data_IF_704366261266
#
_entry.id   IF_704366261266
#
_cell.length_a   1.000
_cell.length_b   1.000
_cell.length_c   1.000
_cell.angle_alpha   90.00
_cell.angle_beta   90.00
_cell.angle_gamma   90.00
#
_symmetry.space_group_name_H-M   'P 1'
#
loop_
_entity.id
_entity.type
_entity.pdbx_description
1 polymer ?
#
# COMPACT_ATOMS: atom_id res chain seq x y z
N UNK A 1 -20.92 -17.26 -12.89
CA UNK A 1 -20.35 -15.88 -13.07
C UNK A 1 -21.01 -14.61 -12.57
N UNK A 2 -20.79 -13.63 -12.13
CA UNK A 2 -21.39 -12.18 -11.73
C UNK A 2 -21.19 -11.35 -12.89
N UNK A 3 -22.46 -10.30 -12.94
CA UNK A 3 -22.69 -9.61 -13.31
C UNK A 3 -22.80 -8.21 -12.69
N UNK A 4 -22.27 -7.22 -13.07
CA UNK A 4 -22.11 -5.68 -12.71
C UNK A 4 -22.42 -4.98 -13.43
N UNK A 5 -23.44 -3.82 -13.58
CA UNK A 5 -24.04 -3.17 -14.55
C UNK A 5 -24.27 -1.40 -14.12
N UNK A 6 -23.35 -0.80 -15.01
CA UNK A 6 -23.16 0.81 -14.18
C UNK A 6 -22.48 1.10 -14.53
N UNK A 7 -21.81 2.38 -13.52
CA UNK A 7 -20.73 3.21 -14.31
C UNK A 7 -19.14 2.49 -12.90
N UNK A 8 -17.99 2.73 -13.92
CA UNK A 8 -17.08 2.24 -13.32
C UNK A 8 -15.75 3.35 -13.56
N UNK A 9 -15.03 4.05 -12.75
CA UNK A 9 -13.88 4.92 -12.68
C UNK A 9 -12.87 4.33 -12.22
N UNK A 10 -11.87 4.37 -13.22
CA UNK A 10 -10.58 3.57 -12.77
C UNK A 10 -9.41 4.49 -13.79
N UNK A 11 -8.06 4.51 -13.13
CA UNK A 11 -7.20 4.70 -14.05
C UNK A 11 -6.39 3.98 -14.79
N UNK A 12 -5.88 4.30 -16.01
CA UNK A 12 -5.18 3.35 -16.83
C UNK A 12 -3.66 3.74 -16.94
N UNK A 13 -3.52 5.27 -16.52
CA UNK A 13 -1.97 5.87 -16.83
C UNK A 13 -2.26 7.25 -16.00
N UNK A 14 -0.94 7.43 -15.35
CA UNK A 14 -0.69 8.91 -14.55
C UNK A 14 -1.76 9.75 -15.33
N UNK A 15 -2.59 10.41 -14.27
CA UNK A 15 -3.60 11.40 -14.83
C UNK A 15 -4.57 11.53 -15.41
N UNK A 16 -4.51 10.24 -16.05
CA UNK A 16 -5.97 9.87 -16.79
C UNK A 16 -6.67 8.81 -16.47
N UNK A 17 -8.30 9.44 -15.86
CA UNK A 17 -9.55 8.63 -15.19
C UNK A 17 -10.32 8.28 -16.49
N UNK A 18 -10.68 7.44 -16.98
CA UNK A 18 -11.42 6.80 -17.43
C UNK A 18 -12.58 6.20 -17.19
N UNK A 19 -14.26 6.57 -17.38
CA UNK A 19 -15.23 6.85 -16.84
C UNK A 19 -15.80 5.92 -17.57
N UNK A 20 -16.20 4.43 -17.52
CA UNK A 20 -17.29 3.58 -17.95
C UNK A 20 -18.92 3.78 -17.46
N UNK A 21 -19.45 4.46 -18.30
CA UNK A 21 -21.38 4.77 -17.72
C UNK A 21 -22.08 3.67 -18.44
N UNK A 22 -22.64 3.08 -17.98
CA UNK A 22 -23.85 2.20 -18.59
C UNK A 22 -23.31 1.57 -19.03
N UNK A 23 -21.86 0.73 -18.37
CA UNK A 23 -21.39 -0.44 -18.66
C UNK A 23 -21.50 -2.19 -17.96
N UNK A 24 -21.62 -2.91 -18.81
CA UNK A 24 -21.51 -4.34 -18.16
C UNK A 24 -20.35 -5.03 -18.14
N UNK A 25 -20.18 -5.67 -16.80
CA UNK A 25 -18.83 -6.33 -16.97
C UNK A 25 -19.44 -7.39 -16.07
N UNK A 26 -18.60 -8.26 -16.83
CA UNK A 26 -18.72 -10.00 -16.29
C UNK A 26 -16.99 -10.45 -15.04
N UNK A 27 -17.45 -10.87 -14.30
CA UNK A 27 -16.47 -11.47 -13.62
C UNK A 27 -16.97 -12.81 -13.35
N UNK A 28 -16.14 -13.68 -12.94
CA UNK A 28 -15.98 -15.61 -13.12
C UNK A 28 -14.01 -15.69 -12.40
N UNK A 29 -13.94 -16.35 -11.90
CA UNK A 29 -13.17 -17.23 -10.83
C UNK A 29 -12.25 -15.56 -10.16
N UNK A 30 -13.24 -14.46 -9.63
CA UNK A 30 -12.34 -13.60 -9.01
C UNK A 30 -12.03 -12.78 -10.23
N UNK A 31 -11.87 -12.97 -11.59
CA UNK A 31 -11.08 -12.13 -12.23
C UNK A 31 -12.33 -11.56 -13.64
N UNK A 32 -11.95 -10.18 -14.06
CA UNK A 32 -12.56 -9.48 -15.10
C UNK A 32 -12.66 -10.13 -16.18
N UNK A 33 -13.85 -10.84 -16.85
CA UNK A 33 -13.45 -11.67 -18.21
C UNK A 33 -14.49 -11.18 -19.44
N UNK A 34 -15.34 -10.17 -18.95
CA UNK A 34 -15.68 -9.54 -20.27
C UNK A 34 -16.22 -7.84 -20.27
N UNK A 35 -16.22 -6.96 -21.05
CA UNK A 35 -16.87 -5.72 -20.67
C UNK A 35 -17.48 -5.57 -22.15
N UNK A 36 -18.59 -4.76 -21.81
CA UNK A 36 -19.88 -4.36 -22.07
C UNK A 36 -19.79 -2.78 -22.08
N UNK A 37 -19.06 -1.62 -23.18
CA UNK A 37 -19.13 -0.11 -23.09
C UNK A 37 -20.88 0.25 -23.51
N UNK A 38 -21.57 -0.52 -23.48
CA UNK A 38 -23.10 -0.17 -24.46
C UNK A 38 -24.07 -0.73 -22.82
N UNK A 39 -23.38 -1.23 -21.95
CA UNK A 39 -24.63 -1.75 -21.11
C UNK A 39 -25.32 -3.05 -21.47
N UNK A 40 -25.14 -3.32 -22.65
CA UNK A 40 -26.00 -4.77 -23.24
C UNK A 40 -25.25 -6.20 -23.01
N UNK A 41 -25.90 -6.55 -22.04
CA UNK A 41 -25.34 -7.67 -21.25
C UNK A 41 -25.77 -8.99 -21.96
N UNK A 42 -26.44 -8.77 -23.02
CA UNK A 42 -26.53 -10.28 -23.69
C UNK A 42 -25.36 -10.21 -25.10
N UNK A 43 -25.28 -9.26 -25.65
CA UNK A 43 -24.32 -9.12 -26.81
C UNK A 43 -22.55 -9.19 -26.06
N UNK A 44 -22.64 -8.56 -24.66
CA UNK A 44 -21.54 -8.90 -23.50
C UNK A 44 -20.70 -10.39 -24.14
N UNK A 45 -22.10 -11.04 -23.61
CA UNK A 45 -21.94 -12.65 -23.17
C UNK A 45 -21.74 -13.12 -24.80
N UNK A 46 -22.74 -12.77 -25.79
CA UNK A 46 -22.01 -13.02 -27.14
C UNK A 46 -21.14 -13.02 -27.75
N UNK A 47 -20.23 -11.61 -27.92
CA UNK A 47 -19.22 -11.58 -28.01
C UNK A 47 -18.20 -12.25 -27.63
N UNK A 48 -18.10 -12.58 -26.17
CA UNK A 48 -16.88 -13.24 -25.30
C UNK A 48 -17.00 -14.53 -25.51
N UNK A 49 -17.83 -14.93 -25.92
CA UNK A 49 -18.78 -16.58 -26.15
C UNK A 49 -19.08 -16.84 -25.07
N UNK A 50 -19.56 -16.32 -24.27
CA UNK A 50 -20.23 -16.83 -22.68
C UNK A 50 -21.53 -17.27 -22.69
N UNK A 51 -22.48 -17.09 -23.73
CA UNK A 51 -24.09 -17.26 -24.10
C UNK A 51 -24.27 -18.40 -23.07
N UNK A 52 -23.80 -19.35 -22.87
CA UNK A 52 -24.02 -20.77 -22.56
C UNK A 52 -23.45 -20.81 -21.17
N UNK A 53 -23.33 -19.92 -20.05
CA UNK A 53 -22.77 -19.33 -19.25
C UNK A 53 -23.72 -19.03 -18.24
N UNK A 54 -23.80 -19.89 -17.33
CA UNK A 54 -24.88 -19.39 -15.98
C UNK A 54 -24.15 -17.94 -15.57
N UNK A 55 -25.11 -17.05 -15.16
CA UNK A 55 -25.13 -16.06 -14.64
C UNK A 55 -25.31 -16.47 -13.36
N UNK A 56 -24.80 -15.88 -11.86
CA UNK A 56 -25.22 -16.45 -10.26
C UNK A 56 -26.04 -15.23 -9.73
N UNK A 57 -25.27 -13.59 -10.37
CA UNK A 57 -25.77 -12.70 -9.47
C UNK A 57 -25.77 -11.45 -10.96
N UNK A 58 -26.82 -10.76 -10.86
CA UNK A 58 -26.55 -9.18 -11.52
C UNK A 58 -26.47 -8.34 -10.56
N UNK A 59 -25.92 -7.23 -10.14
CA UNK A 59 -25.60 -6.13 -9.39
C UNK A 59 -25.66 -5.00 -10.35
N UNK A 60 -27.23 -4.51 -10.49
CA UNK A 60 -27.18 -2.97 -11.38
C UNK A 60 -27.09 -1.84 -10.05
N UNK A 61 -25.84 -1.12 -10.73
CA UNK A 61 -25.68 0.40 -9.93
C UNK A 61 -27.05 1.44 -9.98
N UNK A 62 -27.10 2.48 -9.50
CA UNK A 62 -28.15 3.29 -9.42
C UNK A 62 -27.09 4.77 -9.91
N UNK A 63 -27.94 5.89 -10.43
CA UNK A 63 -26.88 7.14 -10.41
C UNK A 63 -26.38 7.47 -9.71
N UNK A 64 -26.13 7.23 -8.24
CA UNK A 64 -25.09 7.46 -7.73
C UNK A 64 -24.59 7.12 -7.07
N UNK A 65 -24.29 6.11 -7.60
CA UNK A 65 -23.32 4.48 -7.25
C UNK A 65 -22.27 4.66 -8.28
N UNK A 66 -21.23 4.33 -8.01
CA UNK A 66 -20.12 3.79 -9.24
C UNK A 66 -19.48 2.86 -8.86
N UNK A 67 -18.42 2.00 -9.27
CA UNK A 67 -17.78 1.27 -8.92
C UNK A 67 -16.18 2.02 -8.82
N UNK A 68 -14.90 1.84 -8.10
CA UNK A 68 -13.62 1.71 -8.21
C UNK A 68 -12.59 0.58 -7.80
N UNK A 69 -11.65 0.65 -8.51
CA UNK A 69 -10.82 -0.59 -8.22
C UNK A 69 -10.64 -0.34 -6.45
N UNK A 70 -10.31 -1.44 -6.19
CA UNK A 70 -9.62 -1.13 -4.67
C UNK A 70 -8.33 -0.38 -4.27
N UNK A 71 -8.28 0.07 -3.18
CA UNK A 71 -7.08 0.93 -3.08
C UNK A 71 -6.24 0.33 -2.36
N UNK A 72 -4.92 0.43 -2.91
CA UNK A 72 -3.48 -0.10 -2.31
C UNK A 72 -2.87 0.42 -1.41
N UNK A 73 -3.00 0.10 -0.07
CA UNK A 73 -1.79 0.90 0.86
C UNK A 73 -0.47 0.00 1.07
N UNK A 74 0.72 0.70 0.61
CA UNK A 74 1.89 -0.07 -0.05
C UNK A 74 2.76 0.30 0.91
N UNK A 75 2.52 0.82 2.34
CA UNK A 75 3.29 0.79 3.33
C UNK A 75 2.28 1.23 4.54
N UNK A 76 2.16 -0.21 5.50
CA UNK A 76 1.34 0.41 6.93
C UNK A 76 2.33 -0.32 8.28
N UNK A 77 2.11 -0.21 9.01
CA UNK A 77 2.71 -0.72 10.50
C UNK A 77 0.84 -1.57 10.95
N UNK A 78 1.29 -2.72 10.94
CA UNK A 78 -0.36 -3.48 11.90
C UNK A 78 0.09 -3.21 13.37
N UNK A 79 1.31 -3.17 13.61
CA UNK A 79 1.49 -3.90 14.71
C UNK A 79 1.36 -2.22 15.96
N UNK A 80 1.39 -1.01 14.90
CA UNK A 80 1.43 0.05 16.20
C UNK A 80 -0.31 0.76 16.05
N UNK A 81 -1.48 0.17 15.22
CA UNK A 81 -2.17 0.64 14.98
C UNK A 81 -3.03 1.72 16.14
N UNK A 82 -2.69 0.95 17.44
CA UNK A 82 -3.55 1.23 18.27
C UNK A 82 -2.88 2.78 19.24
N UNK A 83 -1.87 3.00 18.38
CA UNK A 83 -0.94 4.39 18.58
C UNK A 83 -1.37 5.58 17.92
N UNK A 84 -2.69 5.33 16.71
CA UNK A 84 -2.52 6.10 15.99
C UNK A 84 -3.16 7.35 16.38
N UNK A 85 -2.83 8.93 16.14
CA UNK A 85 -3.06 9.77 16.96
C UNK A 85 -2.74 10.26 18.04
N UNK A 86 -1.14 9.60 18.25
CA UNK A 86 -0.61 9.70 19.83
C UNK A 86 0.35 10.41 19.49
N UNK A 87 1.30 11.11 20.27
CA UNK A 87 2.45 11.71 20.64
C UNK A 87 3.33 12.92 19.30
N UNK A 88 2.37 13.20 18.51
CA UNK A 88 2.89 14.00 16.79
C UNK A 88 3.27 15.08 17.57
N UNK A 89 3.58 15.15 18.78
CA UNK A 89 4.26 16.61 19.55
C UNK A 89 5.89 16.36 19.24
N UNK A 90 5.83 15.37 18.85
CA UNK A 90 7.73 14.83 19.37
C UNK A 90 7.89 14.95 17.46
N UNK A 91 9.94 14.38 17.41
CA UNK A 91 10.08 14.31 16.38
C UNK A 91 10.00 12.63 16.15
N UNK A 92 10.73 11.82 14.89
CA UNK A 92 10.65 10.57 14.53
C UNK A 92 10.94 9.61 15.76
N UNK A 93 12.43 10.12 16.02
CA UNK A 93 13.29 9.15 17.15
C UNK A 93 12.51 9.11 18.63
N UNK A 94 12.07 10.13 18.80
CA UNK A 94 11.55 10.40 20.26
C UNK A 94 9.57 9.54 20.74
N UNK A 95 9.45 9.74 19.17
CA UNK A 95 8.17 8.68 19.30
C UNK A 95 8.13 7.82 19.10
N UNK A 96 9.31 7.03 18.61
CA UNK A 96 9.01 5.84 18.54
C UNK A 96 9.58 4.84 19.55
N UNK A 97 10.76 5.93 20.41
CA UNK A 97 11.19 5.39 21.99
C UNK A 97 9.66 5.47 22.78
N UNK A 98 9.03 6.54 22.73
CA UNK A 98 7.98 6.92 23.43
C UNK A 98 6.52 6.30 23.53
N UNK A 99 6.01 5.90 22.52
CA UNK A 99 5.11 4.68 21.87
C UNK A 99 5.18 3.63 21.16
N UNK A 100 6.14 3.66 19.92
CA UNK A 100 5.60 2.57 18.80
C UNK A 100 7.10 1.40 19.73
N UNK A 101 7.85 1.50 20.41
CA UNK A 101 8.31 0.62 21.16
C UNK A 101 7.76 -0.30 22.25
N UNK A 102 7.53 0.28 22.87
CA UNK A 102 6.32 -0.05 24.36
C UNK A 102 5.26 -0.55 23.34
N UNK A 103 4.62 -0.34 22.55
CA UNK A 103 3.51 -1.45 22.16
C UNK A 103 4.06 -2.43 20.87
N UNK A 104 4.99 -2.20 20.68
CA UNK A 104 5.42 -3.34 19.76
C UNK A 104 5.63 -4.56 20.45
N UNK A 105 6.42 -4.05 21.68
CA UNK A 105 7.05 -5.19 22.82
C UNK A 105 5.68 -6.41 23.18
N UNK A 106 4.30 -5.30 22.75
CA UNK A 106 3.48 -6.27 23.59
C UNK A 106 2.84 -7.66 22.98
N UNK A 107 3.61 -7.39 21.48
CA UNK A 107 3.11 -8.32 20.32
C UNK A 107 3.83 -9.55 20.19
N UNK A 108 4.74 -10.12 21.82
CA UNK A 108 5.12 -11.30 21.88
C UNK A 108 4.13 -11.99 22.27
N UNK A 109 2.67 -11.53 23.41
CA UNK A 109 2.05 -12.21 23.31
C UNK A 109 0.81 -12.45 21.94
N UNK A 110 0.99 -13.29 21.53
CA UNK A 110 -0.19 -13.73 20.32
C UNK A 110 -1.13 -13.10 20.45
N UNK A 111 -2.21 -13.51 21.71
CA UNK A 111 -3.59 -13.74 22.14
C UNK A 111 -3.64 -11.81 21.91
N UNK A 112 -2.46 -10.91 22.11
CA UNK A 112 -3.00 -9.40 22.03
C UNK A 112 -3.09 -8.97 20.52
N UNK A 113 -1.44 -10.14 19.70
CA UNK A 113 -1.38 -9.46 18.39
C UNK A 113 -2.95 -9.76 17.28
N UNK A 114 -3.35 -11.19 18.10
CA UNK A 114 -4.52 -11.55 17.55
C UNK A 114 -5.21 -10.08 17.38
N UNK A 115 -6.07 -9.72 18.51
CA UNK A 115 -6.77 -8.89 18.32
C UNK A 115 -6.48 -7.24 18.18
N UNK A 116 -5.45 -7.14 18.28
CA UNK A 116 -5.15 -5.82 17.24
C UNK A 116 -4.90 -5.99 15.86
N UNK A 117 -4.61 -7.00 15.71
CA UNK A 117 -4.90 -7.84 13.82
C UNK A 117 -6.05 -7.91 13.10
N UNK A 118 -6.95 -8.53 14.32
CA UNK A 118 -8.08 -8.28 13.60
C UNK A 118 -8.75 -7.02 13.17
N UNK A 119 -8.47 -5.87 14.49
CA UNK A 119 -9.10 -4.60 14.21
C UNK A 119 -8.38 -3.77 12.86
N UNK A 120 -6.92 -3.89 13.14
CA UNK A 120 -6.40 -3.38 11.31
C UNK A 120 -6.85 -3.46 10.20
N UNK A 121 -6.82 -4.86 10.46
CA UNK A 121 -7.14 -5.40 8.94
C UNK A 121 -8.84 -5.14 8.65
N UNK A 122 -9.80 -5.53 9.39
CA UNK A 122 -10.98 -5.27 9.54
C UNK A 122 -11.42 -3.76 9.18
N UNK A 123 -10.56 -2.80 9.89
CA UNK A 123 -10.67 -1.26 9.41
C UNK A 123 -10.14 -0.84 8.10
N UNK A 124 -8.52 -1.34 7.87
CA UNK A 124 -8.85 -1.24 6.24
C UNK A 124 -9.12 -1.68 5.27
N UNK A 125 -9.87 -2.72 5.41
CA UNK A 125 -10.83 -3.35 4.19
C UNK A 125 -12.27 -2.31 4.19
N UNK A 126 -12.74 -1.82 4.97
CA UNK A 126 -13.69 -1.17 5.38
C UNK A 126 -13.57 0.27 4.61
N UNK A 127 -12.62 0.85 4.91
CA UNK A 127 -11.80 1.90 4.28
C UNK A 127 -11.33 1.79 2.96
N UNK A 128 -11.90 0.67 2.03
CA UNK A 128 -11.22 0.21 0.48
C UNK A 128 -10.26 -0.22 0.56
N UNK A 129 -8.96 -0.63 1.16
CA UNK A 129 -7.97 -0.89 1.41
C UNK A 129 -7.90 -2.59 1.26
N UNK A 130 -8.11 -2.80 -0.49
CA UNK A 130 -7.85 -4.11 -1.18
C UNK A 130 -6.61 -5.10 -0.86
N UNK A 131 -5.39 -4.21 -0.98
CA UNK A 131 -4.14 -4.82 -0.68
C UNK A 131 -3.56 -4.11 0.07
N UNK A 132 -2.75 -4.89 1.06
CA UNK A 132 -1.51 -3.83 1.65
C UNK A 132 -0.11 -4.47 2.16
N UNK A 133 0.43 -3.89 2.35
CA UNK A 133 2.15 -4.28 2.71
C UNK A 133 2.37 -4.19 3.81
N UNK A 134 2.40 -5.04 4.69
CA UNK A 134 1.96 -4.72 6.40
C UNK A 134 3.40 -5.43 6.66
N UNK A 135 3.99 -3.62 7.52
CA UNK A 135 4.84 -4.56 8.71
C UNK A 135 4.39 -4.91 9.71
N UNK A 136 4.59 -6.34 10.37
CA UNK A 136 4.54 -6.97 11.64
C UNK A 136 5.34 -6.29 12.58
N UNK A 137 5.61 -7.35 12.83
CA UNK A 137 6.51 -7.09 14.47
C UNK A 137 8.03 -8.01 14.16
N UNK A 138 9.17 -8.13 15.10
CA UNK A 138 10.13 -8.84 15.19
C UNK A 138 9.76 -9.97 15.75
N UNK A 139 8.57 -10.49 16.03
CA UNK A 139 7.90 -11.64 17.10
C UNK A 139 6.86 -12.23 15.81
N UNK A 140 7.63 -13.48 15.26
CA UNK A 140 7.36 -14.17 14.50
C UNK A 140 6.47 -15.26 14.17
N UNK A 141 5.57 -15.55 15.62
CA UNK A 141 4.52 -16.62 15.53
C UNK A 141 3.39 -15.32 15.82
N UNK A 142 3.07 -13.75 16.12
CA UNK A 142 2.53 -13.01 15.83
C UNK A 142 2.47 -12.68 14.62
N UNK A 143 3.55 -12.54 13.59
CA UNK A 143 3.30 -12.51 12.13
C UNK A 143 2.65 -13.43 11.37
N UNK A 144 2.87 -14.75 11.91
CA UNK A 144 1.78 -15.81 11.68
C UNK A 144 0.20 -15.63 11.75
N UNK A 145 -0.01 -14.69 12.80
CA UNK A 145 -1.29 -14.28 13.10
C UNK A 145 -1.87 -13.68 12.75
N UNK A 146 -0.69 -12.65 12.13
CA UNK A 146 -1.37 -11.56 11.28
C UNK A 146 -1.89 -12.52 9.47
N UNK A 147 -0.77 -13.22 9.30
CA UNK A 147 -1.01 -13.79 8.06
C UNK A 147 -2.51 -14.36 8.15
N UNK A 148 -2.53 -15.50 8.91
CA UNK A 148 -4.27 -16.39 9.23
C UNK A 148 -5.04 -15.20 9.07
N UNK A 149 -5.47 -14.24 9.77
CA UNK A 149 -6.40 -13.51 9.58
C UNK A 149 -6.42 -12.43 8.31
N UNK A 150 -5.58 -12.37 7.77
CA UNK A 150 -5.58 -11.05 6.58
C UNK A 150 -6.18 -12.73 5.56
N UNK A 151 -5.61 -13.29 5.01
CA UNK A 151 -6.22 -15.31 5.30
C UNK A 151 -7.72 -15.65 5.31
N UNK A 152 -8.47 -15.24 6.78
CA UNK A 152 -9.45 -15.63 6.72
C UNK A 152 -10.49 -14.36 6.11
N UNK A 153 -10.15 -13.29 6.24
CA UNK A 153 -10.70 -11.87 6.32
C UNK A 153 -10.85 -11.50 4.62
N UNK A 154 -9.85 -12.49 3.96
CA UNK A 154 -9.71 -12.08 2.25
C UNK A 154 -9.12 -11.06 1.89
N UNK A 155 -8.36 -10.29 2.26
CA UNK A 155 -7.95 -9.26 2.20
C UNK A 155 -6.74 -9.71 1.32
N UNK A 156 -6.06 -8.99 0.41
CA UNK A 156 -4.98 -9.00 -0.51
C UNK A 156 -3.53 -8.57 0.60
N UNK A 157 -2.47 -8.82 0.62
CA UNK A 157 -1.50 -8.56 1.42
C UNK A 157 0.12 -9.22 1.25
N UNK A 158 0.89 -8.18 1.65
CA UNK A 158 2.34 -8.87 1.31
C UNK A 158 2.63 -8.81 3.20
N UNK A 159 2.90 -9.12 3.84
CA UNK A 159 3.24 -9.82 5.14
C UNK A 159 4.90 -9.53 5.84
N UNK A 160 4.95 -8.96 6.00
CA UNK A 160 6.89 -9.02 6.98
C UNK A 160 7.01 -8.79 8.39
N UNK A 161 7.85 -9.85 8.16
CA UNK A 161 8.24 -10.13 9.93
C UNK A 161 9.32 -9.13 10.02
N UNK A 162 9.67 -8.44 11.26
CA UNK A 162 10.52 -7.06 10.85
C UNK A 162 11.66 -7.71 11.31
N UNK A 163 12.77 -6.90 11.25
CA UNK A 163 14.14 -7.25 11.51
C UNK A 163 14.76 -6.23 12.05
N UNK A 164 15.55 -6.15 13.22
CA UNK A 164 15.96 -5.21 14.32
C UNK A 164 16.93 -6.43 14.87
N UNK A 165 18.27 -6.05 14.79
CA UNK A 165 19.43 -6.18 15.60
C UNK A 165 20.14 -5.07 16.27
N UNK A 166 20.00 -3.66 16.04
CA UNK A 166 20.92 -3.24 17.14
C UNK A 166 19.89 -1.30 16.99
N UNK A 167 20.28 -1.07 18.06
CA UNK A 167 19.81 0.19 17.97
C UNK A 167 18.04 1.14 18.69
N UNK A 168 17.92 -0.47 19.23
CA UNK A 168 16.39 -0.50 19.53
C UNK A 168 16.51 -0.98 21.03
N UNK A 169 15.82 -0.91 21.85
CA UNK A 169 15.22 -1.39 23.67
C UNK A 169 16.02 -3.00 23.28
N UNK A 170 16.40 -3.33 24.04
CA UNK A 170 16.82 -4.96 24.62
C UNK A 170 15.54 -5.80 23.80
N UNK A 171 14.28 -5.32 24.40
CA UNK A 171 12.85 -6.04 24.12
C UNK A 171 12.31 -6.42 23.10
N UNK A 172 13.19 -5.56 22.17
CA UNK A 172 13.07 -5.31 20.47
C UNK A 172 14.46 -5.50 20.04
N UNK A 173 15.30 -5.93 20.17
CA UNK A 173 16.31 -6.32 19.78
C UNK A 173 16.68 -7.94 19.59
N UNK A 174 16.86 -8.25 18.14
CA UNK A 174 17.23 -9.93 17.89
C UNK A 174 18.49 -9.97 17.85
N UNK A 175 19.06 -11.30 18.46
CA UNK A 175 19.96 -11.58 17.77
C UNK A 175 20.05 -12.03 16.39
N UNK A 176 21.35 -11.67 15.70
CA UNK A 176 21.34 -11.75 14.29
C UNK A 176 21.20 -13.34 13.30
N UNK A 177 21.87 -14.25 14.22
CA UNK A 177 21.62 -15.44 13.25
C UNK A 177 19.76 -15.76 13.83
N UNK A 178 19.29 -15.69 14.80
CA UNK A 178 18.08 -15.84 14.90
C UNK A 178 16.86 -15.00 14.01
N UNK A 179 17.33 -13.98 13.98
CA UNK A 179 16.09 -13.45 12.69
C UNK A 179 16.37 -13.28 11.44
N UNK A 180 17.94 -13.81 11.01
CA UNK A 180 17.87 -14.43 9.69
C UNK A 180 17.04 -16.00 9.61
N UNK A 181 17.21 -16.19 10.51
CA UNK A 181 16.28 -18.07 10.88
C UNK A 181 15.02 -17.60 10.34
N UNK A 182 14.23 -17.29 11.56
CA UNK A 182 12.87 -17.04 11.80
C UNK A 182 12.77 -15.80 10.46
N UNK A 183 13.27 -15.11 9.54
CA UNK A 183 12.91 -14.47 8.29
C UNK A 183 12.72 -15.82 7.27
N UNK A 184 13.92 -16.57 7.39
CA UNK A 184 13.73 -17.74 6.23
C UNK A 184 12.45 -18.50 6.58
N UNK A 185 12.59 -18.75 7.58
CA UNK A 185 11.37 -19.84 7.83
C UNK A 185 10.01 -19.00 7.57
N UNK A 186 9.77 -18.24 8.19
CA UNK A 186 8.68 -17.14 7.50
C UNK A 186 8.57 -16.96 6.39
N UNK A 187 9.24 -16.67 5.56
CA UNK A 187 9.17 -16.83 3.76
C UNK A 187 8.82 -18.36 3.14
N UNK A 188 9.63 -19.14 3.92
CA UNK A 188 9.25 -20.57 3.37
C UNK A 188 7.77 -21.31 3.78
N UNK A 189 7.24 -20.52 5.26
CA UNK A 189 5.76 -21.26 5.79
C UNK A 189 5.06 -20.30 4.88
N UNK A 190 5.29 -19.16 4.54
CA UNK A 190 4.67 -18.23 3.96
C UNK A 190 4.00 -18.72 2.18
N UNK A 191 5.10 -18.80 1.57
CA UNK A 191 5.14 -19.72 0.34
C UNK A 191 4.28 -21.04 0.11
N UNK A 192 4.60 -21.48 0.97
CA UNK A 192 4.21 -23.12 1.32
C UNK A 192 2.48 -23.00 1.62
N UNK A 193 2.02 -21.87 1.49
CA UNK A 193 0.79 -21.71 2.19
C UNK A 193 -0.30 -21.89 0.57
N UNK A 194 0.55 -21.25 -0.64
CA UNK A 194 0.09 -21.25 -1.83
C UNK A 194 -1.01 -20.37 -2.28
N UNK A 195 -1.12 -19.25 -1.03
CA UNK A 195 -2.32 -18.41 -1.35
C UNK A 195 -1.66 -17.74 -2.14
N UNK A 196 -2.88 -17.00 -3.47
CA UNK A 196 -2.52 -15.92 -4.62
C UNK A 196 -3.04 -14.69 -3.67
N UNK A 197 -3.22 -14.71 -2.13
CA UNK A 197 -3.80 -13.12 -1.78
C UNK A 197 -2.54 -13.12 -0.83
N UNK A 198 -2.06 -13.90 -0.53
CA UNK A 198 -0.57 -13.28 0.78
C UNK A 198 1.03 -13.70 0.32
N UNK A 199 1.39 -12.74 0.35
CA UNK A 199 3.05 -12.69 -0.22
C UNK A 199 3.93 -12.70 1.02
N UNK A 200 5.51 -13.82 1.39
CA UNK A 200 6.04 -12.78 2.05
C UNK A 200 6.92 -11.35 1.82
N UNK A 201 6.90 -10.52 2.22
CA UNK A 201 7.98 -9.63 2.21
C UNK A 201 9.26 -9.30 2.87
N UNK A 202 10.28 -9.32 2.94
CA UNK A 202 11.25 -9.20 3.90
C UNK A 202 11.30 -7.63 4.24
N UNK A 203 11.79 -7.52 5.62
CA UNK A 203 11.09 -6.13 6.24
C UNK A 203 12.62 -6.15 7.49
N UNK A 204 13.76 -5.89 7.18
CA UNK A 204 14.53 -4.73 7.48
C UNK A 204 14.08 -3.52 7.80
N UNK A 205 13.47 -3.28 9.17
CA UNK A 205 12.84 -2.09 9.21
C UNK A 205 13.17 -0.61 9.31
N UNK A 206 14.97 -0.29 8.85
CA UNK A 206 15.35 0.61 8.65
C UNK A 206 16.96 0.75 8.77
N UNK A 207 17.94 1.33 8.01
CA UNK A 207 19.63 1.01 8.09
C UNK A 207 20.05 1.12 9.84
N UNK A 208 19.30 2.39 10.46
CA UNK A 208 19.61 2.62 11.64
C UNK A 208 19.45 1.38 12.46
N UNK A 209 18.68 0.20 12.38
CA UNK A 209 18.39 -1.30 13.17
C UNK A 209 18.83 -2.31 13.18
N UNK A 210 19.85 -2.35 11.68
CA UNK A 210 19.96 -3.56 11.57
C UNK A 210 21.24 -3.39 11.10
N UNK A 211 21.92 -4.54 11.30
CA UNK A 211 23.83 -4.23 10.87
C UNK A 211 24.00 -4.43 9.62
N UNK A 212 25.25 -4.45 8.89
CA UNK A 212 25.23 -4.63 7.49
C UNK A 212 25.17 -6.07 7.20
N UNK A 213 26.10 -6.86 8.15
CA UNK A 213 25.63 -8.09 8.30
C UNK A 213 24.37 -8.95 7.98
N UNK A 214 22.94 -8.45 8.82
CA UNK A 214 21.95 -8.85 8.47
C UNK A 214 21.42 -8.30 7.54
N UNK A 215 21.31 -6.86 6.85
CA UNK A 215 20.82 -6.55 5.52
C UNK A 215 21.28 -7.66 4.71
N UNK A 216 22.95 -7.79 4.55
CA UNK A 216 23.38 -8.63 3.44
C UNK A 216 22.92 -9.82 3.29
N UNK A 217 22.42 -10.61 4.96
CA UNK A 217 22.14 -11.71 4.94
C UNK A 217 20.33 -12.07 4.44
N UNK A 218 19.68 -10.55 4.42
CA UNK A 218 18.40 -10.57 4.06
C UNK A 218 18.31 -9.94 2.81
N UNK A 219 19.23 -9.96 1.94
CA UNK A 219 19.39 -9.70 0.56
C UNK A 219 19.97 -10.89 -0.19
N UNK A 220 20.61 -11.91 0.08
CA UNK A 220 20.68 -13.22 -0.29
C UNK A 220 19.12 -13.87 0.03
N UNK A 221 18.57 -14.08 1.03
CA UNK A 221 17.33 -14.84 1.34
C UNK A 221 16.54 -14.27 0.36
N UNK A 222 16.28 -12.47 0.04
CA UNK A 222 15.72 -12.02 -1.11
C UNK A 222 15.64 -12.62 -2.51
N UNK A 223 16.93 -13.07 -2.55
CA UNK A 223 17.63 -13.47 -4.18
C UNK A 223 17.44 -15.10 -3.79
N UNK A 224 17.13 -15.39 -2.60
CA UNK A 224 17.38 -16.90 -2.88
C UNK A 224 15.61 -17.34 -3.09
N UNK A 225 14.40 -16.53 -2.79
CA UNK A 225 13.48 -16.84 -2.44
C UNK A 225 12.70 -16.17 -3.54
N UNK A 226 12.92 -15.14 -4.20
CA UNK A 226 13.14 -13.73 -5.45
C UNK A 226 11.94 -13.07 -4.52
N UNK A 227 11.96 -12.56 -3.30
CA UNK A 227 11.03 -12.38 -2.58
C UNK A 227 10.82 -10.56 -2.84
N UNK A 228 9.38 -9.96 -2.40
CA UNK A 228 9.57 -8.55 -2.02
C UNK A 228 10.73 -7.73 -0.87
N UNK A 229 11.14 -6.94 -0.98
CA UNK A 229 11.37 -6.15 0.44
C UNK A 229 10.79 -4.67 0.30
N UNK A 230 10.69 -4.23 1.55
CA UNK A 230 10.12 -3.00 2.03
C UNK A 230 11.38 -2.80 3.27
N UNK A 231 11.28 -1.72 3.42
CA UNK A 231 11.59 -0.88 4.50
C UNK A 231 11.77 0.65 4.34
N UNK A 232 12.35 1.80 5.28
CA UNK A 232 12.31 3.20 5.18
C UNK A 232 13.61 3.84 4.45
N UNK A 233 13.40 4.75 3.94
CA UNK A 233 14.37 5.49 3.45
C UNK A 233 14.28 7.46 3.24
N UNK A 234 15.66 7.79 4.53
CA UNK A 234 16.07 9.20 4.15
C UNK A 234 14.50 9.98 4.16
N UNK A 235 13.99 9.46 5.61
CA UNK A 235 12.70 10.27 6.03
C UNK A 235 12.81 11.47 6.80
N UNK A 236 13.99 11.28 7.61
CA UNK A 236 14.52 12.58 8.30
C UNK A 236 15.65 12.85 8.36
N UNK A 237 15.84 14.10 8.62
CA UNK A 237 17.22 15.06 8.62
C UNK A 237 18.28 13.70 9.91
N UNK A 238 17.46 13.88 11.18
CA UNK A 238 18.52 13.20 11.42
C UNK A 238 18.62 11.68 11.62
N UNK A 239 17.75 10.93 10.77
CA UNK A 239 18.42 9.57 10.59
C UNK A 239 18.96 9.29 9.54
N UNK A 240 19.18 10.51 8.50
CA UNK A 240 19.94 10.48 7.59
C UNK A 240 21.45 10.70 8.04
N UNK A 241 21.72 11.89 9.10
CA UNK A 241 22.61 11.55 9.80
C UNK A 241 23.43 10.24 10.22
N UNK A 242 22.42 9.95 11.05
CA UNK A 242 22.62 8.76 12.16
C UNK A 242 23.14 7.43 10.86
N UNK A 243 22.58 7.25 10.26
CA UNK A 243 22.97 6.37 9.28
C UNK A 243 24.42 6.50 8.52
N UNK A 244 24.78 7.54 7.85
CA UNK A 244 25.84 8.20 7.51
C UNK A 244 27.30 7.62 8.77
N UNK A 245 26.89 7.97 9.96
CA UNK A 245 27.79 7.32 11.34
C UNK A 245 27.89 6.04 11.31
N UNK A 246 26.45 5.22 11.04
CA UNK A 246 27.04 4.06 11.49
C UNK A 246 27.44 3.02 9.85
N UNK A 247 27.01 3.73 8.52
CA UNK A 247 28.14 3.57 7.79
C UNK A 247 28.67 3.91 6.88
N UNK A 248 30.16 4.43 7.54
CA UNK A 248 30.73 5.29 6.73
C UNK A 248 31.84 5.41 5.90
N UNK A 249 31.54 4.13 4.92
CA UNK A 249 31.82 3.46 3.60
C UNK A 249 30.82 3.83 2.62
N UNK A 250 29.30 4.02 2.97
CA UNK A 250 28.58 4.18 1.63
C UNK A 250 28.39 5.63 1.69
N UNK A 251 27.91 5.10 0.03
CA UNK A 251 28.08 7.23 -0.32
C UNK A 251 26.84 7.74 -0.04
N UNK A 252 25.36 6.89 0.37
CA UNK A 252 24.50 7.97 0.83
C UNK A 252 23.50 6.83 1.73
N UNK A 253 22.15 6.61 1.60
CA UNK A 253 21.20 5.86 2.59
C UNK A 253 20.68 4.82 1.63
N UNK A 254 20.68 5.49 0.30
CA UNK A 254 20.25 3.99 -0.44
C UNK A 254 21.39 3.18 -0.61
N UNK A 255 22.63 3.36 -1.00
CA UNK A 255 23.64 2.79 -0.59
C UNK A 255 23.94 1.54 0.00
N UNK A 256 23.34 1.64 1.49
CA UNK A 256 23.51 0.70 1.72
C UNK A 256 22.83 -0.27 1.67
N UNK A 257 21.66 -0.03 1.33
CA UNK A 257 20.61 -1.20 1.02
C UNK A 257 20.71 -1.53 -0.45
N UNK A 258 21.64 -0.65 -1.45
CA UNK A 258 22.22 -1.37 -2.60
C UNK A 258 23.73 -2.24 -2.78
N UNK A 259 24.23 -2.08 -1.23
CA UNK A 259 25.56 -2.84 -1.09
C UNK A 259 24.80 -4.24 -0.23
N UNK A 260 23.83 -4.56 0.32
CA UNK A 260 23.00 -5.47 1.04
C UNK A 260 22.51 -6.64 -0.25
N UNK A 261 22.09 -5.85 -1.70
CA UNK A 261 21.61 -6.41 -2.18
C UNK A 261 20.14 -6.84 -1.86
N UNK A 262 19.62 -5.31 -0.76
CA UNK A 262 18.22 -5.69 -1.06
C UNK A 262 17.55 -4.42 -1.95
N UNK A 263 18.17 -4.22 -3.70
CA UNK A 263 17.21 -2.91 -4.40
C UNK A 263 16.97 -4.40 -5.37
N UNK A 264 15.87 -3.70 -5.95
CA UNK A 264 15.22 -4.54 -7.01
C UNK A 264 13.72 -4.09 -7.65
N UNK A 265 13.13 -4.44 -8.46
CA UNK A 265 12.24 -4.34 -9.14
C UNK A 265 10.93 -4.89 -7.89
N UNK A 266 11.39 -5.63 -6.88
CA UNK A 266 10.39 -6.04 -5.96
C UNK A 266 10.67 -5.17 -5.08
N UNK A 267 11.11 -4.34 -4.67
CA UNK A 267 11.70 -3.37 -3.71
C UNK A 267 10.73 -1.83 -3.53
N UNK A 268 10.06 -1.97 -2.03
CA UNK A 268 9.45 -1.22 -1.62
C UNK A 268 10.17 0.31 -0.80
N UNK A 269 10.45 1.00 -0.85
CA UNK A 269 11.40 1.88 0.06
C UNK A 269 10.10 3.42 0.48
N UNK A 270 9.77 3.62 1.78
CA UNK A 270 9.03 4.14 2.92
C UNK A 270 9.32 5.68 2.51
N UNK A 271 8.93 6.56 2.44
CA UNK A 271 9.00 7.92 2.52
C UNK A 271 9.75 8.50 1.63
N UNK A 272 11.11 8.74 1.65
CA UNK A 272 11.67 9.30 0.57
C UNK A 272 11.69 10.48 0.15
N UNK A 273 11.63 11.47 1.49
CA UNK A 273 11.79 12.82 1.93
C UNK A 273 12.69 13.46 1.43
N UNK A 274 14.23 13.21 1.68
CA UNK A 274 15.47 13.66 1.67
C UNK A 274 16.10 13.38 0.80
N UNK A 275 15.81 12.69 -0.44
CA UNK A 275 16.48 11.60 -1.45
C UNK A 275 17.73 12.45 -2.34
N UNK A 276 18.62 12.50 -2.17
CA UNK A 276 19.64 13.55 -3.23
C UNK A 276 19.26 12.81 -4.70
N UNK A 277 20.10 13.78 -5.50
CA UNK A 277 19.86 13.29 -6.97
C UNK A 277 20.56 11.75 -7.58
N UNK A 278 21.43 11.25 -6.71
CA UNK A 278 22.27 10.43 -6.76
C UNK A 278 21.44 8.91 -6.39
N UNK A 279 20.79 9.22 -5.48
CA UNK A 279 19.77 8.46 -4.73
C UNK A 279 18.67 7.94 -5.89
N UNK A 280 18.28 8.94 -6.24
CA UNK A 280 17.34 9.43 -7.44
C UNK A 280 17.84 8.25 -8.70
N UNK A 281 19.12 8.41 -8.79
CA UNK A 281 19.05 7.03 -10.01
C UNK A 281 19.51 6.08 -9.68
N UNK A 282 20.39 5.87 -8.62
CA UNK A 282 20.39 4.42 -7.91
C UNK A 282 18.55 3.72 -7.74
N UNK A 283 17.62 4.23 -7.67
CA UNK A 283 16.67 3.68 -7.32
C UNK A 283 15.97 3.71 -8.73
N UNK A 284 15.90 4.51 -9.53
CA UNK A 284 15.51 4.17 -10.79
C UNK A 284 16.15 3.06 -11.43
N UNK A 285 17.77 2.92 -11.23
CA UNK A 285 17.83 1.84 -12.15
C UNK A 285 17.92 0.76 -11.82
N UNK A 286 18.05 1.04 -10.36
CA UNK A 286 17.30 -0.42 -9.37
C UNK A 286 15.68 -1.20 -9.80
N UNK A 287 15.17 -0.26 -10.29
CA UNK A 287 13.40 0.00 -10.46
C UNK A 287 12.45 -0.16 -9.38
N UNK A 288 13.50 0.09 -8.08
CA UNK A 288 12.93 0.65 -6.99
C UNK A 288 11.68 1.73 -6.82
N UNK A 289 10.54 1.30 -6.01
CA UNK A 289 9.27 1.98 -6.24
C UNK A 289 9.95 3.00 -4.53
N UNK A 290 9.17 4.02 -4.80
CA UNK A 290 8.76 5.02 -3.62
C UNK A 290 7.64 4.76 -2.83
N UNK A 291 7.33 4.84 -1.46
CA UNK A 291 6.00 4.76 -1.11
C UNK A 291 6.06 6.78 -0.76
N UNK A 292 5.20 7.14 -1.28
CA UNK A 292 4.47 8.11 0.17
C UNK A 292 3.74 8.26 0.88
N UNK A 293 4.46 8.25 2.06
CA UNK A 293 3.17 8.00 3.54
C UNK A 293 3.29 9.94 3.97
N UNK A 294 2.05 11.13 3.13
CA UNK A 294 2.20 12.07 3.43
C UNK A 294 1.50 12.93 4.90
N UNK A 295 0.85 12.02 5.35
CA UNK A 295 0.06 11.92 6.96
C UNK A 295 1.52 11.98 7.85
N UNK A 296 2.57 11.11 7.61
CA UNK A 296 3.04 10.18 8.72
C UNK A 296 4.49 11.79 8.20
N UNK A 297 5.25 11.96 7.13
CA UNK A 297 6.24 12.80 7.08
C UNK A 297 5.61 14.27 7.13
N UNK A 298 4.28 14.35 7.69
CA UNK A 298 3.98 15.75 8.45
C UNK A 298 3.93 15.19 9.61
N UNK A 299 3.02 14.77 9.88
CA UNK A 299 2.79 14.34 11.72
C UNK A 299 4.08 14.42 12.47
N UNK A 300 5.16 14.11 11.75
CA UNK A 300 6.25 13.65 12.53
C UNK A 300 7.69 14.72 12.18
N UNK A 301 6.92 15.78 11.59
CA UNK A 301 8.26 16.86 11.07
C UNK A 301 9.36 16.41 10.25
N UNK A 302 9.02 15.14 9.58
CA UNK A 302 9.88 15.14 8.78
C UNK A 302 10.32 15.84 7.42
N UNK A 303 9.22 15.93 6.83
CA UNK A 303 9.06 17.17 5.71
C UNK A 303 7.93 16.67 4.64
N UNK A 304 8.55 17.57 3.12
CA UNK A 304 7.26 17.31 2.34
C UNK A 304 8.46 16.79 1.25
N UNK A 305 7.53 15.80 0.88
CA UNK A 305 8.07 14.61 -0.26
C UNK A 305 7.49 15.03 -1.36
N UNK A 306 8.74 15.35 -2.24
CA UNK A 306 8.19 15.88 -3.69
C UNK A 306 7.95 14.92 -4.26
N UNK A 307 6.69 14.63 -4.49
CA UNK A 307 6.21 13.26 -5.46
C UNK A 307 6.06 13.71 -6.90
N UNK A 308 6.21 14.97 -7.58
CA UNK A 308 6.72 14.94 -8.85
C UNK A 308 7.50 15.32 -8.79
N UNK A 309 8.86 15.46 -8.40
CA UNK A 309 10.50 15.51 -8.58
C UNK A 309 10.39 13.46 -9.01
N UNK A 310 10.04 13.03 -8.28
CA UNK A 310 10.17 11.21 -8.54
C UNK A 310 9.82 10.70 -9.76
N UNK A 311 7.97 11.44 -9.83
CA UNK A 311 7.87 11.19 -11.66
C UNK A 311 8.14 11.37 -12.82
N UNK A 312 8.78 12.97 -12.50
CA UNK A 312 9.49 12.99 -13.42
C UNK A 312 10.62 12.52 -13.93
N UNK A 313 11.40 11.82 -12.98
CA UNK A 313 12.79 10.87 -13.09
C UNK A 313 11.92 9.83 -13.35
N UNK A 314 10.91 9.12 -13.50
CA UNK A 314 9.76 7.90 -14.28
C UNK A 314 10.01 7.02 -12.93
N UNK A 315 10.29 7.15 -11.61
CA UNK A 315 10.24 6.69 -10.52
C UNK A 315 9.40 6.06 -10.47
N UNK A 316 8.77 4.79 -9.93
CA UNK A 316 7.27 4.41 -9.32
C UNK A 316 6.97 4.72 -8.17
N UNK A 317 5.62 5.54 -7.47
CA UNK A 317 5.48 5.46 -6.59
C UNK A 317 3.73 5.06 -6.22
N UNK A 318 3.93 4.72 -5.38
CA UNK A 318 2.48 4.60 -4.52
C UNK A 318 2.23 5.32 -3.58
N UNK A 319 1.09 5.24 -2.49
CA UNK A 319 0.82 5.43 -1.47
C UNK A 319 0.85 4.74 -0.60
N UNK A 320 1.25 5.25 0.87
CA UNK A 320 0.84 4.49 2.00
C UNK A 320 0.17 5.41 3.22
N UNK A 321 -0.38 4.46 3.87
CA UNK A 321 -1.15 5.46 5.54
C UNK A 321 0.44 5.61 6.06
N UNK A 322 1.13 4.45 6.59
CA UNK A 322 2.28 4.67 7.45
C UNK A 322 1.27 4.75 8.87
N UNK A 323 0.59 3.74 9.26
CA UNK A 323 -0.20 3.74 10.61
C UNK A 323 0.44 3.22 11.37
N UNK A 324 1.09 3.90 12.46
CA UNK A 324 0.54 4.79 13.31
C UNK A 324 1.70 6.20 12.93
N UNK A 325 2.39 6.51 12.08
CA UNK A 325 3.24 7.55 11.87
C UNK A 325 2.19 8.59 11.73
N UNK A 326 1.37 8.11 10.30
CA UNK A 326 -0.37 8.52 10.32
C UNK A 326 -1.05 8.49 11.12
N UNK A 327 -1.75 9.40 10.96
CA UNK A 327 -2.83 8.73 12.19
C UNK A 327 -4.42 8.16 11.64
N UNK A 328 -4.67 8.02 10.30
CA UNK A 328 -5.81 8.00 9.18
C UNK A 328 -5.63 6.62 8.74
N UNK A 329 -6.47 5.67 9.01
CA UNK A 329 -5.95 3.96 7.98
C UNK A 329 -6.91 4.11 6.69
N UNK A 330 -7.10 5.16 6.46
CA UNK A 330 -7.48 5.04 5.03
C UNK A 330 -6.71 5.82 3.64
N UNK A 331 -6.41 5.38 2.45
CA UNK A 331 -5.60 5.80 1.51
C UNK A 331 -6.62 6.95 0.50
N UNK A 332 -7.72 6.90 1.42
CA UNK A 332 -8.54 8.00 1.00
C UNK A 332 -7.88 9.52 1.35
N UNK A 333 -7.52 9.38 2.47
CA UNK A 333 -6.77 10.62 3.21
C UNK A 333 -5.41 11.04 2.32
N UNK A 334 -4.62 9.51 2.53
CA UNK A 334 -3.67 9.63 1.94
C UNK A 334 -3.61 10.31 0.57
N UNK A 335 -4.69 9.54 -0.13
CA UNK A 335 -4.91 10.79 -1.62
C UNK A 335 -4.95 12.29 -1.67
N UNK A 336 -5.78 12.94 -0.51
CA UNK A 336 -6.29 14.21 -0.33
C UNK A 336 -4.91 14.78 0.65
N UNK A 337 -3.94 13.93 1.29
CA UNK A 337 -2.66 14.91 1.83
C UNK A 337 -2.16 14.64 0.86
N UNK A 338 -1.84 13.62 -0.45
CA UNK A 338 -0.78 14.00 -1.54
C UNK A 338 -1.41 15.18 -2.37
N UNK A 339 -2.35 15.20 -2.80
CA UNK A 339 -2.62 16.93 -3.06
C UNK A 339 -2.28 18.23 -2.27
N UNK A 340 -2.28 17.90 -0.71
CA UNK A 340 -2.32 18.96 -0.05
C UNK A 340 -0.80 19.30 -0.19
N UNK A 341 -0.30 18.45 0.19
CA UNK A 341 1.69 18.32 0.47
C UNK A 341 2.05 18.83 -1.17
N UNK A 342 1.46 18.33 -1.83
CA UNK A 342 2.11 19.21 -3.50
C UNK A 342 1.50 20.14 -3.66
N UNK A 343 0.63 20.78 -3.60
CA UNK A 343 0.49 22.22 -3.63
C UNK A 343 1.45 22.84 -2.63
N UNK A 344 1.76 22.38 -1.29
CA UNK A 344 2.81 23.39 0.02
C UNK A 344 4.22 22.88 -1.10
N UNK A 345 4.46 21.76 -1.95
CA UNK A 345 5.73 22.09 -2.35
C UNK A 345 5.83 22.89 -3.79
N UNK A 346 4.79 22.89 -4.49
CA UNK A 346 5.06 23.92 -5.56
C UNK A 346 5.03 25.30 -4.82
N UNK A 347 4.67 26.28 -3.40
CA UNK A 347 4.67 27.27 -2.93
C UNK A 347 6.08 27.41 -3.07
N UNK A 348 7.22 26.38 -2.96
CA UNK A 348 8.41 26.76 -2.35
C UNK A 348 9.16 26.43 -3.43
N UNK A 349 8.31 25.58 -4.48
CA UNK A 349 9.44 25.25 -5.68
C UNK A 349 8.52 24.94 -7.22
N UNK A 350 8.15 26.51 -7.53
CA UNK A 350 7.08 26.32 -8.36
C UNK A 350 7.76 25.53 -9.82
N UNK A 351 8.47 25.30 -9.79
CA UNK A 351 9.26 24.46 -11.15
C UNK A 351 8.39 22.74 -11.45
N UNK A 352 8.12 22.87 -9.71
CA UNK A 352 7.14 21.08 -10.19
C UNK A 352 5.81 21.18 -9.94
N UNK A 353 5.18 20.83 -10.94
CA UNK A 353 3.28 21.14 -11.24
C UNK A 353 3.02 20.72 -10.05
N UNK A 354 1.48 21.12 -8.92
CA UNK A 354 0.83 20.22 -8.34
C UNK A 354 0.95 18.85 -9.16
N UNK A 355 0.48 17.77 -8.45
CA UNK A 355 -0.70 16.99 -8.11
C UNK A 355 -2.02 17.20 -8.36
N UNK A 356 -2.63 16.23 -9.44
CA UNK A 356 -4.13 16.87 -9.62
C UNK A 356 -4.54 15.36 -8.45
N UNK A 357 -6.25 15.59 -8.16
CA UNK A 357 -6.64 14.50 -7.56
C UNK A 357 -6.76 12.79 -8.66
N UNK A 358 -6.45 13.33 -10.07
CA UNK A 358 -6.56 12.32 -10.36
C UNK A 358 -5.01 11.38 -10.82
N UNK A 359 -3.94 12.34 -10.47
CA UNK A 359 -3.24 11.36 -10.39
C UNK A 359 -2.58 10.78 -8.85
N UNK A 360 -3.18 11.35 -7.99
CA UNK A 360 -3.83 10.79 -6.51
C UNK A 360 -4.33 9.18 -6.75
N UNK A 361 -5.47 9.56 -7.05
CA UNK A 361 -6.34 8.63 -7.58
C UNK A 361 -4.89 6.71 -8.37
N UNK A 362 -4.42 7.40 -9.27
CA UNK A 362 -3.26 6.25 -10.36
C UNK A 362 -2.93 6.27 -9.00
N UNK A 363 -2.25 6.90 -8.11
CA UNK A 363 -0.89 6.18 -7.16
C UNK A 363 -1.37 5.41 -6.08
N UNK A 364 -2.91 5.75 -5.51
CA UNK A 364 -3.78 4.95 -4.82
C UNK A 364 -4.44 3.40 -5.21
N UNK A 365 -3.92 3.57 -6.60
CA UNK A 365 -4.41 2.69 -7.34
C UNK A 365 -3.62 1.29 -8.38
N UNK A 366 -3.30 1.70 -9.61
CA UNK A 366 -2.48 1.35 -10.39
C UNK A 366 -0.98 1.67 -10.13
N UNK A 367 -0.82 2.53 -9.94
CA UNK A 367 0.53 3.21 -8.97
C UNK A 367 1.17 2.29 -7.84
N UNK A 368 -0.16 2.54 -7.16
CA UNK A 368 0.13 0.93 -6.08
C UNK A 368 0.41 -0.40 -6.26
N UNK A 369 -0.28 -0.83 -7.32
CA UNK A 369 -0.08 -1.87 -7.82
C UNK A 369 1.64 -2.20 -8.70
N UNK A 370 1.86 -1.13 -9.35
CA UNK A 370 3.00 -0.88 -9.94
C UNK A 370 4.10 -0.98 -9.43
N UNK A 371 3.92 -0.28 -8.09
CA UNK A 371 5.06 -0.21 -6.85
C UNK A 371 5.14 -1.68 -5.89
N UNK A 372 4.10 -2.53 -5.82
CA UNK A 372 4.38 -3.93 -5.86
C UNK A 372 4.26 -5.00 -6.49
N UNK A 373 4.81 -4.30 -8.14
CA UNK A 373 5.12 -5.59 -9.16
C UNK A 373 4.21 -6.33 -9.25
N UNK A 374 2.78 -5.63 -9.31
CA UNK A 374 1.66 -6.70 -9.25
C UNK A 374 0.65 -5.87 -10.23
N UNK A 375 1.06 -5.30 -11.17
CA UNK A 375 0.21 -4.50 -12.04
C UNK A 375 -0.70 -5.20 -13.32
N UNK A 376 -0.26 -6.34 -13.32
CA UNK A 376 -0.20 -7.23 -14.16
C UNK A 376 -1.67 -7.88 -13.74
N UNK A 377 -1.93 -7.78 -12.27
CA UNK A 377 -2.96 -8.62 -11.20
C UNK A 377 -3.96 -7.95 -11.10
N UNK A 378 -3.90 -6.55 -10.59
CA UNK A 378 -5.24 -5.74 -10.26
C UNK A 378 -4.51 -4.20 -10.39
N UNK A 379 -5.70 -3.15 -9.52
CA UNK A 379 -4.99 -1.71 -9.80
C UNK A 379 -6.01 -0.80 -11.03
N UNK A 380 -6.70 -1.91 -12.03
CA UNK A 380 -7.62 -1.17 -12.42
C UNK A 380 -8.71 -2.55 -13.07
N UNK A 381 -9.45 -1.73 -13.51
CA UNK A 381 -10.86 -2.73 -14.62
C UNK A 381 -10.21 -3.11 -15.75
N UNK A 382 -9.03 -4.03 -16.39
CA UNK A 382 -8.98 -4.55 -17.41
C UNK A 382 -9.20 -6.02 -17.71
N UNK A 383 -9.75 -6.76 -18.93
CA UNK A 383 -9.69 -7.97 -18.71
C UNK A 383 -8.68 -8.99 -18.58
N UNK A 384 -8.59 -9.65 -17.50
CA UNK A 384 -7.60 -11.12 -17.03
C UNK A 384 -7.39 -10.35 -15.66
N UNK A 385 -7.36 -9.20 -15.33
CA UNK A 385 -6.88 -8.60 -14.21
C UNK A 385 -7.99 -9.23 -13.25
N UNK A 386 -7.83 -9.38 -11.67
CA UNK A 386 -8.36 -9.64 -11.01
C UNK A 386 -9.47 -8.20 -10.17
N UNK A 387 -10.41 -8.69 -9.60
CA UNK A 387 -11.78 -7.82 -9.56
C UNK A 387 -11.45 -7.49 -8.13
N UNK A 388 -10.71 -6.55 -8.19
CA UNK A 388 -10.50 -5.74 -6.63
C UNK A 388 -11.32 -4.55 -6.81
N UNK A 389 -12.44 -4.30 -6.36
CA UNK A 389 -13.13 -3.19 -6.52
C UNK A 389 -14.10 -2.66 -5.44
N UNK A 390 -14.13 -1.69 -5.58
CA UNK A 390 -15.15 -0.64 -4.10
C UNK A 390 -16.44 -0.22 -4.76
N UNK A 391 -17.78 -0.68 -4.02
CA UNK A 391 -18.92 0.06 -4.52
C UNK A 391 -19.28 1.60 -3.33
N UNK A 392 -18.82 2.56 -4.50
CA UNK A 392 -19.18 3.61 -3.63
C UNK A 392 -20.96 3.98 -3.75
N UNK A 393 -21.18 4.51 -2.69
CA UNK A 393 -22.72 4.84 -2.84
C UNK A 393 -22.74 6.59 -2.52
N UNK A 394 -23.15 7.33 -2.95
CA UNK A 394 -22.74 9.20 -2.32
C UNK A 394 -24.06 9.64 -1.55
N UNK A 395 -24.79 9.20 -1.58
CA UNK A 395 -26.05 8.96 -0.95
C UNK A 395 -26.44 11.30 -0.79
N UNK A 396 -26.02 11.45 -2.01
CA UNK A 396 -25.92 13.05 -2.19
C UNK A 396 -27.47 13.65 -2.12
N UNK A 397 -28.16 14.58 -1.40
CA UNK A 397 -28.90 15.11 -1.56
C UNK A 397 -28.58 16.36 -2.16
N UNK A 398 -28.43 16.42 -3.68
CA UNK A 398 -27.95 17.67 -4.44
C UNK A 398 -29.45 18.23 -5.18
N UNK A 399 -29.49 19.61 -5.06
CA UNK A 399 -30.59 20.15 -5.71
C UNK A 399 -29.42 20.25 -7.99
N UNK A 400 -28.74 19.73 -8.16
CA UNK A 400 -27.59 19.64 -9.23
C UNK A 400 -27.65 18.36 -9.75
N UNK A 401 -27.82 18.25 -10.67
CA UNK A 401 -27.57 16.84 -11.31
C UNK A 401 -26.22 16.91 -11.34
N UNK A 402 -25.39 15.60 -11.46
CA UNK A 402 -23.71 15.44 -11.13
C UNK A 402 -23.61 14.81 -12.19
N UNK A 403 -22.57 14.86 -12.36
CA UNK A 403 -22.24 14.00 -13.83
C UNK A 403 -20.87 12.75 -13.05
N UNK A 404 -21.15 12.09 -13.68
CA UNK A 404 -19.86 10.70 -12.65
C UNK A 404 -18.43 11.03 -12.51
N UNK A 405 -17.70 12.45 -13.10
CA UNK A 405 -16.89 12.83 -12.73
C UNK A 405 -16.60 13.34 -11.35
N UNK A 406 -17.65 14.15 -10.89
CA UNK A 406 -18.33 15.56 -9.96
C UNK A 406 -18.61 14.39 -8.39
N UNK A 407 -19.10 13.36 -8.90
CA UNK A 407 -19.88 12.65 -7.93
C UNK A 407 -18.40 11.37 -7.54
N UNK A 408 -17.39 11.24 -8.22
CA UNK A 408 -15.93 11.41 -7.82
C UNK A 408 -15.57 12.11 -7.61
N UNK A 409 -15.55 13.20 -7.43
CA UNK A 409 -14.98 14.22 -7.08
C UNK A 409 -15.26 14.60 -5.71
N UNK A 410 -16.66 14.35 -5.63
CA UNK A 410 -17.27 14.41 -3.94
C UNK A 410 -16.86 13.80 -3.34
N UNK A 411 -16.64 12.06 -4.01
CA UNK A 411 -16.46 11.28 -3.03
C UNK A 411 -14.62 11.03 -2.69
N UNK A 412 -13.79 11.90 -3.38
CA UNK A 412 -12.29 12.06 -3.41
C UNK A 412 -11.97 13.19 -1.97
N UNK A 413 -12.88 13.92 -2.25
CA UNK A 413 -12.82 15.30 -1.25
C UNK A 413 -13.57 15.10 0.33
N UNK A 414 -14.75 14.64 -0.22
CA UNK A 414 -15.65 14.69 1.11
C UNK A 414 -16.16 13.27 1.61
N UNK A 415 -15.80 12.13 0.78
CA UNK A 415 -16.43 10.62 1.34
C UNK A 415 -15.81 10.24 2.45
N UNK A 416 -15.82 9.04 2.62
CA UNK A 416 -15.70 8.47 3.82
C UNK A 416 -16.07 6.87 3.95
N UNK A 417 -15.71 6.12 4.89
CA UNK A 417 -15.87 4.86 4.46
C UNK A 417 -17.39 4.14 4.75
N UNK A 418 -18.52 5.56 4.84
CA UNK A 418 -20.22 5.43 4.51
C UNK A 418 -20.59 5.53 3.90
N UNK A 419 -19.77 5.71 2.31
CA UNK A 419 -19.77 5.82 0.89
C UNK A 419 -19.07 4.35 0.80
N UNK A 420 -18.67 3.78 1.41
CA UNK A 420 -18.56 2.26 0.97
C UNK A 420 -18.91 0.95 1.23
N UNK A 421 -19.80 0.77 0.10
CA UNK A 421 -20.64 -0.58 0.16
C UNK A 421 -20.50 -1.30 0.81
N UNK A 422 -19.33 -2.16 -0.79
CA UNK A 422 -19.12 -3.15 -0.68
C UNK A 422 -18.12 -3.33 -0.73
N UNK A 423 -17.25 -4.10 -0.64
CA UNK A 423 -15.33 -4.25 -1.00
C UNK A 423 -15.25 -5.73 -1.52
N UNK A 424 -15.06 -5.58 -2.52
CA UNK A 424 -14.35 -6.62 -3.69
C UNK A 424 -12.38 -6.82 -3.50
N UNK A 425 -12.19 -8.32 -3.00
CA UNK A 425 -10.79 -8.72 -3.43
C UNK A 425 -10.83 -9.69 -4.34
N UNK A 426 -10.54 -10.22 -5.43
CA UNK A 426 -10.30 -11.42 -5.89
C UNK A 426 -11.73 -11.80 -6.19
N UNK A 427 -12.77 -10.65 -6.47
CA UNK A 427 -13.99 -11.02 -7.43
C UNK A 427 -14.81 -11.66 -6.20
N UNK A 428 -14.59 -11.67 -4.86
CA UNK A 428 -15.38 -12.12 -3.20
C UNK A 428 -15.51 -10.96 -2.49
N UNK A 429 -16.74 -10.43 -2.22
CA UNK A 429 -17.08 -9.88 -1.48
C UNK A 429 -16.62 -9.54 -0.32
N UNK A 430 -15.87 -9.18 0.41
CA UNK A 430 -15.15 -8.96 1.59
C UNK A 430 -15.52 -8.54 3.05
N UNK A 431 -16.56 -7.08 2.42
CA UNK A 431 -17.27 -5.97 2.79
C UNK A 431 -18.63 -5.89 2.44
#
# INVERSE_FOLDING_TARGET
MDVYHGTFIHCKQLGEIEILENTAMAVRNGKVIAINKQGDIKTMLEESKLSNEKISNVLKLDEKQFMTPGFVDAHIHAAQFENAGLGYDKTLLDWLKAYTFPLEKQFEETSYAKIVYEKVVGTTLKNGTTTAAYFGTIHTESCFKLVDIVRKKGQRALIGKVNMNMNAPDYLTEESEKSIKDTKQFVERVNNLKDPLVLPIITPRFAISCDFKLLESLGSIREKFNCHVQTHVSENVDEIEFVKELFPTASNYTDVYRRANLLGEKTILAHGVHLTDDELVTIKDSRVAVIHCPASNTCLKSGLCNVRRLLNKKIKVGLGTDVAGGYNPTILDAMRRTVDVSNQVFNFYPEFKPLTYKEAFFLATVGGAEALSMSDKFGNFEIGKDFDALLIDMKIESMQELTSIELFQKFFYLGDDRNIQNVFVAGKKVI
#
